data_IF_566089490573
#
_entry.id   IF_566089490573
#
_cell.length_a   1.000
_cell.length_b   1.000
_cell.length_c   1.000
_cell.angle_alpha   90.00
_cell.angle_beta   90.00
_cell.angle_gamma   90.00
#
_symmetry.space_group_name_H-M   'P 1'
#
loop_
_entity.id
_entity.type
_entity.pdbx_description
1 polymer ?
#
# COMPACT_ATOMS: atom_id res chain seq x y z
N UNK A 1 -4.15 19.55 33.88
CA UNK A 1 -3.97 18.28 33.71
C UNK A 1 -4.50 17.48 33.26
N UNK A 2 -5.87 17.47 33.26
CA UNK A 2 -6.91 16.84 32.04
C UNK A 2 -6.24 16.52 30.15
N UNK A 3 -6.05 17.88 30.22
CA UNK A 3 -5.74 18.63 28.32
C UNK A 3 -4.12 17.48 28.08
N UNK A 4 -3.22 17.27 29.27
CA UNK A 4 -2.42 16.94 28.40
C UNK A 4 -1.86 15.09 28.68
N UNK A 5 -2.92 14.94 29.41
CA UNK A 5 -3.18 13.55 29.64
C UNK A 5 -3.96 12.97 28.07
N UNK A 6 -4.82 14.28 28.07
CA UNK A 6 -5.39 13.95 26.77
C UNK A 6 -4.97 13.66 25.06
N UNK A 7 -3.96 14.49 25.31
CA UNK A 7 -2.80 14.67 24.67
C UNK A 7 -1.72 13.79 24.29
N UNK A 8 -1.76 12.98 25.13
CA UNK A 8 -0.78 11.93 25.49
C UNK A 8 -1.84 10.79 24.71
N UNK A 9 -2.75 10.49 25.54
CA UNK A 9 -3.87 9.25 24.86
C UNK A 9 -3.95 9.87 23.28
N UNK A 10 -4.06 10.50 22.79
CA UNK A 10 -4.36 11.10 20.75
C UNK A 10 -3.03 11.14 20.88
N UNK A 11 -1.71 10.96 21.27
CA UNK A 11 -0.64 10.29 20.38
C UNK A 11 -0.51 9.20 20.39
N UNK A 12 -0.66 8.18 21.17
CA UNK A 12 -0.97 6.93 21.36
C UNK A 12 -1.81 6.40 20.35
N UNK A 13 -2.59 6.54 20.24
CA UNK A 13 -4.23 6.27 19.78
C UNK A 13 -3.34 6.56 17.72
N UNK A 14 -3.23 7.76 17.47
CA UNK A 14 -2.02 7.76 16.48
C UNK A 14 -1.37 6.64 16.06
N UNK A 15 -0.31 6.76 16.57
CA UNK A 15 0.48 5.57 16.65
C UNK A 15 0.40 4.45 16.61
N UNK A 16 -0.64 3.58 17.18
CA UNK A 16 -1.49 2.86 17.63
C UNK A 16 -2.16 2.49 16.12
N UNK A 17 -3.08 3.45 15.42
CA UNK A 17 -3.08 3.48 14.04
C UNK A 17 -2.27 3.31 12.86
N UNK A 18 -1.37 4.18 13.13
CA UNK A 18 -0.07 4.14 11.73
C UNK A 18 0.29 2.46 11.94
N UNK A 19 0.63 2.11 13.10
CA UNK A 19 1.59 0.96 13.48
C UNK A 19 0.70 -0.02 12.82
N UNK A 20 -0.45 -0.32 13.18
CA UNK A 20 -1.49 -1.31 12.49
C UNK A 20 -2.03 -1.33 11.58
N UNK A 21 -2.11 0.08 10.54
CA UNK A 21 -2.30 0.42 9.40
C UNK A 21 -1.12 -0.19 8.50
N UNK A 22 0.13 0.15 9.14
CA UNK A 22 1.63 -0.53 7.94
C UNK A 22 1.41 -1.95 8.05
N UNK A 23 0.84 -2.45 8.74
CA UNK A 23 0.96 -4.06 9.45
C UNK A 23 -0.34 -4.39 8.36
N UNK A 24 -1.07 -3.55 8.14
CA UNK A 24 -2.16 -4.29 7.29
C UNK A 24 -2.29 -4.48 5.90
N UNK A 25 -1.57 -3.46 5.80
CA UNK A 25 -0.95 -3.09 4.40
C UNK A 25 0.00 -4.56 3.64
N UNK A 26 1.10 -4.54 4.84
CA UNK A 26 1.78 -5.41 5.10
C UNK A 26 1.27 -6.96 4.61
N UNK A 27 0.50 -7.22 5.50
CA UNK A 27 -0.36 -8.08 5.46
C UNK A 27 -1.35 -8.89 4.35
N UNK A 28 -1.91 -7.63 3.62
CA UNK A 28 -2.26 -7.65 2.24
C UNK A 28 -1.30 -7.88 1.29
N UNK A 29 0.04 -7.32 1.15
CA UNK A 29 0.84 -7.59 0.36
C UNK A 29 0.73 -9.17 0.10
N UNK A 30 1.25 -9.92 1.35
CA UNK A 30 1.43 -11.06 1.57
C UNK A 30 0.22 -12.16 1.14
N UNK A 31 -0.62 -11.60 1.36
CA UNK A 31 -2.11 -12.27 0.61
C UNK A 31 -2.33 -11.84 -0.62
N UNK A 32 -1.57 -11.49 -1.38
CA UNK A 32 -1.69 -10.62 -2.66
C UNK A 32 -0.65 -11.74 -3.11
N UNK A 33 0.74 -11.80 -2.97
CA UNK A 33 2.10 -12.62 -2.83
C UNK A 33 1.63 -13.74 -3.26
N UNK A 34 1.02 -14.31 -2.41
CA UNK A 34 0.61 -15.49 -1.93
C UNK A 34 -0.75 -16.09 -2.36
N UNK A 35 -1.17 -15.12 -3.54
CA UNK A 35 -2.50 -15.66 -3.95
C UNK A 35 -3.53 -16.22 -3.56
N UNK A 36 -3.83 -15.59 -2.12
CA UNK A 36 -4.31 -15.94 -1.20
C UNK A 36 -6.13 -15.67 -1.37
N UNK A 37 -6.12 -14.29 -1.91
CA UNK A 37 -6.67 -13.46 -1.65
C UNK A 37 -8.46 -13.41 -2.70
N UNK A 38 -8.69 -14.53 -2.42
CA UNK A 38 -9.84 -15.10 -2.93
C UNK A 38 -9.95 -16.01 -2.47
N UNK A 39 -9.89 -16.67 -1.55
CA UNK A 39 -9.75 -18.10 -0.52
C UNK A 39 -11.21 -18.05 0.32
N UNK A 40 -11.35 -16.61 0.19
CA UNK A 40 -13.22 -16.52 1.44
C UNK A 40 -13.85 -15.75 0.39
N UNK A 41 -14.40 -16.81 -0.51
CA UNK A 41 -15.66 -16.19 -1.53
C UNK A 41 -16.69 -16.05 -0.72
N UNK A 42 -17.42 -15.85 0.37
CA UNK A 42 -18.14 -15.04 0.60
C UNK A 42 -17.79 -13.97 1.75
N UNK A 43 -18.65 -12.79 1.72
CA UNK A 43 -18.70 -11.48 1.81
C UNK A 43 -19.32 -11.40 3.70
N UNK A 44 -18.57 -11.55 4.56
CA UNK A 44 -18.85 -12.10 6.04
C UNK A 44 -18.71 -10.80 6.67
N UNK A 45 -19.32 -10.18 6.70
CA UNK A 45 -18.92 -8.64 7.40
C UNK A 45 -19.03 -8.94 9.36
N UNK A 46 -19.61 -9.46 9.63
CA UNK A 46 -19.99 -9.66 11.41
C UNK A 46 -19.65 -11.35 11.75
N UNK A 47 -20.07 -12.73 10.53
CA UNK A 47 -19.87 -13.73 11.13
C UNK A 47 -18.63 -14.64 10.98
N UNK A 48 -17.40 -13.91 9.80
CA UNK A 48 -16.51 -14.00 9.41
C UNK A 48 -15.41 -13.69 10.58
N UNK A 49 -15.50 -13.26 11.68
CA UNK A 49 -14.89 -12.70 12.76
C UNK A 49 -14.41 -14.22 13.24
N UNK A 50 -15.25 -15.35 13.59
CA UNK A 50 -14.29 -16.73 13.93
C UNK A 50 -14.12 -17.36 12.59
N UNK A 51 -12.95 -17.63 12.96
CA UNK A 51 -12.56 -18.88 11.60
C UNK A 51 -12.79 -19.96 11.74
N UNK A 52 -13.07 -20.84 10.86
CA UNK A 52 -13.90 -22.09 10.97
C UNK A 52 -13.08 -23.21 11.88
N UNK A 53 -14.10 -23.53 13.09
CA UNK A 53 -13.24 -24.01 13.72
C UNK A 53 -13.58 -25.83 13.95
N UNK A 54 -13.79 -26.62 13.29
CA UNK A 54 -14.24 -27.59 13.13
C UNK A 54 -14.46 -28.05 11.58
N UNK A 55 -14.15 -29.89 11.13
CA UNK A 55 -13.28 -30.30 10.02
C UNK A 55 -14.79 -29.65 9.20
N UNK A 56 -16.20 -30.01 9.45
CA UNK A 56 -17.32 -29.55 8.98
C UNK A 56 -17.04 -28.44 8.38
N UNK A 57 -16.88 -27.22 8.77
CA UNK A 57 -16.95 -26.16 8.40
C UNK A 57 -15.49 -25.47 7.42
N UNK A 58 -14.42 -26.40 8.07
CA UNK A 58 -13.02 -26.36 6.83
C UNK A 58 -13.56 -26.69 5.41
N UNK A 59 -14.34 -28.28 5.37
CA UNK A 59 -14.66 -28.56 4.00
C UNK A 59 -15.61 -27.85 3.37
N UNK A 60 -16.70 -26.94 4.00
CA UNK A 60 -17.53 -26.32 3.62
C UNK A 60 -16.74 -24.91 3.01
N UNK A 61 -15.75 -23.91 3.54
CA UNK A 61 -15.28 -23.33 3.05
C UNK A 61 -13.88 -23.21 1.49
N UNK A 62 -13.46 -24.82 2.04
CA UNK A 62 -12.95 -25.39 0.91
C UNK A 62 -14.01 -25.49 -0.69
N UNK A 63 -15.19 -26.11 -0.68
CA UNK A 63 -16.04 -26.51 -1.48
C UNK A 63 -16.43 -25.50 -1.92
N UNK A 64 -16.63 -24.76 -0.98
CA UNK A 64 -16.85 -23.18 -1.97
C UNK A 64 -15.71 -22.09 -2.77
N UNK A 65 -15.02 -22.49 -2.42
CA UNK A 65 -13.31 -22.13 -3.26
C UNK A 65 -13.14 -22.84 -4.21
N UNK A 66 -13.18 -24.63 -3.98
CA UNK A 66 -13.14 -24.89 -5.36
C UNK A 66 -13.91 -24.80 -6.26
N UNK A 67 -15.41 -24.14 -6.50
CA UNK A 67 -16.20 -23.58 -7.41
C UNK A 67 -15.66 -22.07 -8.25
N UNK A 68 -14.65 -21.60 -7.69
CA UNK A 68 -13.89 -20.21 -8.83
C UNK A 68 -13.11 -20.72 -9.45
N UNK A 69 -12.95 -19.93 -10.53
CA UNK A 69 -11.73 -20.10 -11.38
C UNK A 69 -10.65 -20.01 -11.09
N UNK A 70 -10.32 -19.28 -10.05
CA UNK A 70 -9.07 -19.82 -10.13
C UNK A 70 -8.66 -20.81 -8.86
N UNK A 71 -9.30 -21.83 -8.35
CA UNK A 71 -9.36 -23.61 -8.09
C UNK A 71 -9.35 -23.74 -9.36
N UNK A 72 -10.23 -23.56 -10.03
CA UNK A 72 -10.22 -24.59 -11.83
C UNK A 72 -8.89 -24.38 -12.10
N UNK A 73 -8.15 -22.92 -12.56
CA UNK A 73 -7.31 -23.08 -13.36
C UNK A 73 -5.53 -23.32 -13.25
N UNK A 74 -6.04 -22.70 -11.47
CA UNK A 74 -4.36 -22.69 -10.96
C UNK A 74 -4.06 -23.39 -10.03
N UNK A 75 -4.81 -23.66 -8.99
CA UNK A 75 -4.66 -24.65 -7.91
C UNK A 75 -5.83 -26.04 -8.00
N UNK A 76 -6.13 -26.79 -8.87
CA UNK A 76 -6.36 -28.17 -9.43
C UNK A 76 -6.08 -29.06 -8.94
N UNK A 77 -6.51 -29.92 -7.48
CA UNK A 77 -6.16 -30.68 -7.08
C UNK A 77 -5.07 -30.54 -5.66
N UNK A 78 -5.23 -28.80 -5.35
CA UNK A 78 -4.93 -28.42 -3.74
C UNK A 78 -5.73 -29.06 -2.92
N UNK A 79 -4.78 -29.85 -1.50
CA UNK A 79 -5.13 -30.27 -0.34
C UNK A 79 -6.02 -29.27 0.13
N UNK A 80 -6.84 -29.83 1.53
CA UNK A 80 -7.31 -28.84 2.53
C UNK A 80 -6.27 -28.66 3.24
N UNK A 81 -4.71 -28.68 3.34
CA UNK A 81 -3.89 -28.32 4.01
C UNK A 81 -3.60 -26.91 3.51
N UNK A 82 -3.09 -27.36 2.44
CA UNK A 82 -2.26 -26.10 1.40
C UNK A 82 -4.26 -24.98 1.04
N UNK A 83 -5.11 -25.36 1.24
CA UNK A 83 -6.10 -24.13 1.31
C UNK A 83 -6.12 -23.15 2.33
N UNK A 84 -6.41 -24.28 3.45
CA UNK A 84 -5.93 -23.77 5.17
C UNK A 84 -4.54 -22.75 5.02
N UNK A 85 -3.74 -22.73 3.98
CA UNK A 85 -2.65 -21.88 4.19
C UNK A 85 -3.01 -20.58 3.67
N UNK A 86 -3.78 -20.38 2.57
CA UNK A 86 -4.04 -19.45 1.85
C UNK A 86 -5.05 -19.13 2.35
N UNK A 87 -6.01 -19.37 3.35
CA UNK A 87 -7.26 -18.71 4.34
C UNK A 87 -6.87 -18.01 5.36
N UNK A 88 -5.76 -18.57 5.95
CA UNK A 88 -5.37 -17.94 7.05
C UNK A 88 -4.83 -16.44 6.44
N UNK A 89 -3.63 -16.25 5.50
CA UNK A 89 -3.35 -14.87 5.00
C UNK A 89 -4.71 -14.05 4.67
N UNK A 90 -6.11 -14.23 4.05
CA UNK A 90 -7.14 -13.45 3.97
C UNK A 90 -7.65 -13.26 5.36
N UNK A 91 -7.66 -14.16 6.19
CA UNK A 91 -8.68 -14.10 7.22
C UNK A 91 -8.05 -13.48 8.38
N UNK A 92 -7.00 -13.54 8.42
CA UNK A 92 -5.99 -12.55 9.44
C UNK A 92 -5.71 -11.35 8.09
N UNK A 93 -5.68 -10.61 7.22
CA UNK A 93 -5.78 -9.56 6.41
C UNK A 93 -7.61 -8.93 6.97
N UNK A 94 -8.34 -9.25 6.34
CA UNK A 94 -9.56 -9.33 6.65
C UNK A 94 -10.53 -9.00 8.22
N UNK A 95 -9.39 -9.66 9.28
CA UNK A 95 -10.05 -9.54 11.00
C UNK A 95 -9.37 -8.13 11.36
N UNK A 96 -8.00 -7.91 10.88
CA UNK A 96 -7.14 -6.84 11.11
C UNK A 96 -7.51 -5.81 10.30
N UNK A 97 -8.25 -5.86 9.49
CA UNK A 97 -8.98 -4.47 9.01
C UNK A 97 -10.21 -4.26 9.68
N UNK A 98 -10.54 -5.04 10.43
CA UNK A 98 -12.15 -4.79 10.95
C UNK A 98 -11.66 -3.92 12.73
N UNK A 99 -10.28 -4.83 13.53
CA UNK A 99 -10.26 -4.10 14.26
C UNK A 99 -9.22 -2.60 13.97
N UNK A 100 -8.72 -2.26 12.84
CA UNK A 100 -8.41 -0.92 12.61
C UNK A 100 -9.60 0.04 12.44
N UNK A 101 -10.94 -0.77 11.94
CA UNK A 101 -11.41 0.23 12.06
C UNK A 101 -12.06 0.55 13.23
N UNK A 102 -11.99 -0.34 14.57
CA UNK A 102 -12.98 -0.46 15.30
C UNK A 102 -11.65 0.64 16.19
N UNK A 103 -10.82 0.43 16.22
CA UNK A 103 -9.22 1.42 16.56
C UNK A 103 -9.44 2.41 16.36
N UNK A 104 -10.01 3.00 15.13
CA UNK A 104 -10.38 4.40 14.91
C UNK A 104 -11.43 5.05 15.07
N UNK A 105 -12.56 4.29 15.35
CA UNK A 105 -14.10 4.96 15.11
C UNK A 105 -14.44 5.08 16.73
N UNK A 106 -13.90 3.84 17.85
CA UNK A 106 -14.14 4.33 19.38
C UNK A 106 -13.13 5.41 19.54
N UNK A 107 -11.63 5.47 19.72
CA UNK A 107 -11.26 6.81 20.06
C UNK A 107 -11.71 8.14 19.47
N UNK A 108 -12.02 8.05 18.18
CA UNK A 108 -12.70 9.11 17.28
C UNK A 108 -13.78 9.67 18.12
N UNK A 109 -15.04 9.15 18.79
CA UNK A 109 -16.50 9.34 19.18
C UNK A 109 -15.55 10.02 21.00
N UNK A 110 -14.82 8.72 21.09
CA UNK A 110 -14.45 9.38 22.74
C UNK A 110 -13.55 10.64 22.75
N UNK A 111 -12.68 11.55 21.62
CA UNK A 111 -12.20 12.46 21.71
C UNK A 111 -12.97 13.47 21.19
N UNK A 112 -14.15 13.22 20.31
CA UNK A 112 -15.39 13.84 20.07
C UNK A 112 -16.50 14.30 21.50
N UNK A 113 -16.19 13.46 21.96
CA UNK A 113 -17.38 13.65 23.59
C UNK A 113 -16.56 14.36 24.92
N UNK A 114 -15.13 14.09 24.65
CA UNK A 114 -14.54 15.08 25.72
C UNK A 114 -14.04 16.02 24.94
N UNK A 115 -14.60 16.55 24.05
CA UNK A 115 -14.40 18.20 23.70
C UNK A 115 -12.83 18.36 23.04
N UNK A 116 -11.79 17.17 22.76
CA UNK A 116 -10.67 17.55 22.60
C UNK A 116 -10.50 17.40 20.73
N UNK A 117 -10.99 17.06 20.14
CA UNK A 117 -11.56 17.53 19.09
C UNK A 117 -12.18 19.10 18.79
N UNK A 118 -11.92 20.13 18.35
CA UNK A 118 -12.22 21.02 17.93
C UNK A 118 -13.23 20.76 16.23
N UNK A 119 -14.90 21.43 17.11
CA UNK A 119 -15.84 21.64 15.81
C UNK A 119 -15.42 21.77 14.52
N UNK A 120 -14.04 22.60 14.02
CA UNK A 120 -13.37 23.18 13.24
C UNK A 120 -12.58 22.09 12.25
N UNK A 121 -12.53 20.70 13.00
CA UNK A 121 -11.75 19.89 12.48
C UNK A 121 -12.79 18.81 12.39
N UNK A 122 -13.81 18.73 12.75
CA UNK A 122 -14.95 17.66 12.15
C UNK A 122 -14.75 17.42 10.99
N UNK A 123 -15.04 17.85 9.84
CA UNK A 123 -15.04 17.00 8.75
C UNK A 123 -13.24 16.81 8.30
N UNK A 124 -12.41 16.94 8.61
CA UNK A 124 -11.20 16.21 8.68
C UNK A 124 -11.42 15.08 9.17
N UNK A 125 -11.97 14.29 10.17
CA UNK A 125 -11.68 13.26 10.89
C UNK A 125 -12.94 12.31 10.12
N UNK A 126 -13.93 13.09 10.07
CA UNK A 126 -15.35 12.34 9.53
C UNK A 126 -14.91 11.82 8.13
N UNK A 127 -13.76 12.57 7.35
CA UNK A 127 -13.23 12.36 6.33
C UNK A 127 -12.49 10.56 6.24
N UNK A 128 -11.93 10.84 7.22
CA UNK A 128 -10.98 9.55 7.30
C UNK A 128 -11.72 8.58 7.72
N UNK A 129 -12.99 8.65 8.56
CA UNK A 129 -13.78 7.57 8.61
C UNK A 129 -14.32 7.30 7.87
N UNK A 130 -14.79 8.13 6.52
CA UNK A 130 -15.91 7.75 5.01
C UNK A 130 -14.88 7.08 4.41
N UNK A 131 -13.76 7.26 4.84
CA UNK A 131 -12.56 6.66 3.99
C UNK A 131 -12.38 5.24 4.50
N UNK A 132 -12.06 4.94 5.83
CA UNK A 132 -12.22 3.36 6.15
C UNK A 132 -13.43 2.95 5.91
N UNK A 133 -14.40 3.60 5.57
CA UNK A 133 -15.98 2.89 5.34
C UNK A 133 -15.90 2.45 3.83
N UNK A 134 -15.00 3.15 2.90
CA UNK A 134 -15.15 3.16 1.71
C UNK A 134 -14.00 2.18 1.49
N UNK A 135 -12.86 1.68 1.63
CA UNK A 135 -11.69 1.10 2.27
C UNK A 135 -12.87 -0.50 2.36
N UNK A 136 -13.56 -0.79 3.19
CA UNK A 136 -14.51 -2.11 2.91
C UNK A 136 -14.88 -2.13 1.61
N UNK A 137 -15.65 -1.37 1.55
CA UNK A 137 -16.43 -1.16 0.31
C UNK A 137 -15.41 -1.78 -1.11
N UNK A 138 -14.45 -1.30 -1.09
CA UNK A 138 -13.13 -1.40 -2.33
C UNK A 138 -12.86 -2.28 -2.11
N UNK A 139 -12.01 -3.51 -0.91
CA UNK A 139 -12.11 -3.91 -0.53
C UNK A 139 -12.86 -5.85 -1.15
N UNK A 140 -14.06 -5.21 -1.31
CA UNK A 140 -15.30 -6.03 -1.28
C UNK A 140 -15.53 -6.23 -3.01
N UNK A 141 -15.14 -5.16 -3.96
CA UNK A 141 -15.10 -4.61 -5.13
C UNK A 141 -14.39 -5.31 -5.47
N UNK A 142 -13.07 -5.07 -5.21
CA UNK A 142 -11.62 -6.06 -5.77
C UNK A 142 -12.43 -7.24 -5.48
N UNK A 143 -12.45 -7.89 -4.51
CA UNK A 143 -12.28 -9.43 -4.35
C UNK A 143 -13.55 -9.72 -5.18
N UNK A 144 -14.59 -9.56 -5.42
CA UNK A 144 -15.93 -9.53 -6.50
C UNK A 144 -15.53 -9.56 -7.70
N UNK A 145 -14.16 -9.00 -8.38
CA UNK A 145 -13.76 -9.56 -9.47
C UNK A 145 -13.00 -10.25 -10.18
N UNK A 146 -12.76 -11.30 -8.99
CA UNK A 146 -11.64 -12.54 -9.11
C UNK A 146 -12.52 -13.60 -9.16
N UNK A 147 -13.81 -13.59 -8.61
CA UNK A 147 -14.65 -14.60 -8.02
C UNK A 147 -15.59 -15.41 -9.17
N UNK A 148 -15.94 -15.12 -10.88
CA UNK A 148 -16.74 -15.15 -11.15
C UNK A 148 -16.30 -15.48 -12.54
N UNK A 149 -15.08 -14.92 -13.60
CA UNK A 149 -14.83 -14.78 -14.69
C UNK A 149 -13.00 -15.11 -14.67
N UNK A 150 -12.91 -14.19 -13.89
CA UNK A 150 -10.91 -14.08 -13.67
C UNK A 150 -10.26 -14.64 -13.23
N UNK A 151 -9.15 -15.09 -12.51
CA UNK A 151 -8.62 -15.99 -12.29
C UNK A 151 -7.80 -15.10 -11.00
N UNK A 152 -7.88 -14.33 -11.01
CA UNK A 152 -6.86 -12.88 -10.31
C UNK A 152 -8.00 -11.76 -9.56
N UNK A 153 -7.54 -10.96 -9.08
CA UNK A 153 -8.47 -9.72 -8.91
C UNK A 153 -8.03 -8.65 -9.77
N UNK A 154 -8.94 -7.82 -10.19
CA UNK A 154 -8.79 -6.89 -11.27
C UNK A 154 -7.67 -6.06 -10.67
N UNK A 155 -6.34 -5.70 -11.18
CA UNK A 155 -5.02 -4.97 -11.07
C UNK A 155 -5.59 -3.48 -10.89
N UNK A 156 -6.09 -2.78 -11.75
CA UNK A 156 -7.06 -1.31 -11.23
C UNK A 156 -7.71 -1.03 -9.69
N UNK A 157 -8.24 -2.15 -9.58
CA UNK A 157 -9.18 -2.55 -8.03
C UNK A 157 -8.02 -2.72 -6.72
N UNK A 158 -7.25 -3.34 -7.45
CA UNK A 158 -6.15 -3.65 -6.63
C UNK A 158 -5.23 -2.37 -6.05
N UNK A 159 -5.10 -1.42 -7.63
CA UNK A 159 -4.48 -0.43 -6.77
C UNK A 159 -5.09 0.67 -6.58
N UNK A 160 -6.49 1.25 -6.72
CA UNK A 160 -7.42 1.99 -6.02
C UNK A 160 -7.33 1.24 -4.83
N UNK A 161 -7.62 0.33 -3.80
CA UNK A 161 -7.81 -0.15 -2.85
C UNK A 161 -6.24 0.42 -2.17
N UNK A 162 -5.17 -0.15 -2.60
CA UNK A 162 -3.40 0.04 -1.87
C UNK A 162 -3.84 1.50 -2.14
N UNK A 163 -3.82 2.93 -2.55
CA UNK A 163 -3.73 4.25 -2.96
C UNK A 163 -4.88 4.52 -1.63
N UNK A 164 -5.81 4.12 -1.86
CA UNK A 164 -7.09 4.54 -0.57
C UNK A 164 -6.41 4.28 0.78
N UNK A 165 -5.36 3.47 1.01
CA UNK A 165 -5.00 3.01 2.50
C UNK A 165 -3.78 3.54 2.61
N UNK A 166 -3.22 4.51 1.39
CA UNK A 166 -1.83 5.14 1.33
C UNK A 166 -2.16 6.65 1.99
N UNK A 167 -3.40 6.78 1.33
CA UNK A 167 -4.08 8.23 1.85
C UNK A 167 -4.63 8.16 2.80
N UNK A 168 -4.99 6.85 3.64
CA UNK A 168 -5.70 6.88 5.20
C UNK A 168 -4.42 6.98 5.82
N UNK A 169 -3.16 6.49 5.79
CA UNK A 169 -1.90 6.81 6.47
C UNK A 169 -1.44 8.18 6.07
N UNK A 170 -1.41 8.83 5.33
CA UNK A 170 -1.45 9.91 5.18
C UNK A 170 -2.01 11.34 6.27
N UNK A 171 -3.03 11.37 5.88
CA UNK A 171 -4.19 12.05 6.55
C UNK A 171 -3.75 11.41 8.32
N UNK A 172 -3.77 10.33 8.48
CA UNK A 172 -3.32 10.21 9.81
C UNK A 172 -2.14 10.57 10.60
N UNK A 173 -1.32 10.33 9.83
CA UNK A 173 0.34 10.60 10.00
C UNK A 173 0.42 12.33 10.24
N UNK A 174 -0.41 13.02 8.71
CA UNK A 174 -0.61 14.22 9.14
C UNK A 174 -1.14 15.18 10.05
N UNK A 175 -2.08 14.27 10.71
CA UNK A 175 -2.82 14.88 12.44
C UNK A 175 -1.99 14.69 13.52
N UNK A 176 -1.43 13.54 13.16
CA UNK A 176 -0.45 12.82 14.16
C UNK A 176 1.15 13.74 14.08
N UNK A 177 1.45 14.58 13.53
CA UNK A 177 2.73 15.84 13.21
C UNK A 177 1.96 16.85 13.87
N UNK A 178 0.43 17.10 13.35
CA UNK A 178 -0.45 18.56 13.79
C UNK A 178 -0.28 18.52 15.64
N UNK A 179 -0.12 17.43 16.12
CA UNK A 179 -0.32 17.12 17.63
C UNK A 179 1.35 17.16 18.27
N UNK A 180 2.18 16.14 17.40
CA UNK A 180 3.94 16.38 18.32
C UNK A 180 4.19 18.19 17.61
N UNK A 181 3.69 18.75 17.61
CA UNK A 181 4.26 19.96 17.71
C UNK A 181 6.19 20.42 18.17
N UNK A 182 6.97 19.79 16.99
CA UNK A 182 7.86 20.34 17.26
C UNK A 182 8.63 21.32 16.57
N UNK A 183 9.11 22.42 16.81
CA UNK A 183 9.64 23.96 16.81
C UNK A 183 10.37 24.10 15.62
N UNK A 184 10.67 22.96 15.13
CA UNK A 184 11.92 22.67 14.40
C UNK A 184 10.95 23.62 12.53
N UNK A 185 11.19 24.97 12.37
CA UNK A 185 11.31 25.32 11.31
C UNK A 185 12.94 24.70 10.48
N UNK A 186 12.25 24.67 9.26
CA UNK A 186 13.51 24.29 7.98
C UNK A 186 13.39 26.38 7.33
N UNK A 187 14.89 26.25 7.54
CA UNK A 187 15.05 27.61 7.59
C UNK A 187 15.46 27.72 5.63
N UNK A 188 15.70 26.69 5.29
CA UNK A 188 16.24 26.27 3.97
C UNK A 188 15.32 25.27 3.10
N UNK A 189 14.63 25.27 1.63
CA UNK A 189 13.98 24.58 1.31
C UNK A 189 14.37 24.45 -0.57
N UNK A 190 14.23 23.63 -0.84
CA UNK A 190 15.00 23.85 -2.04
C UNK A 190 13.46 23.87 -2.59
N UNK A 191 13.48 24.41 -3.81
CA UNK A 191 12.02 24.96 -4.42
C UNK A 191 10.83 24.00 -3.82
N UNK A 192 10.05 24.53 -3.35
CA UNK A 192 9.12 23.94 -2.40
C UNK A 192 8.22 22.64 -3.29
N UNK A 193 7.67 23.11 -4.81
CA UNK A 193 7.17 22.65 -5.68
C UNK A 193 7.70 21.71 -6.28
N UNK A 194 8.96 21.43 -6.08
CA UNK A 194 9.69 20.44 -6.45
C UNK A 194 9.47 18.99 -5.55
N UNK A 195 9.26 18.98 -4.21
CA UNK A 195 8.95 18.23 -3.04
C UNK A 195 7.88 17.72 -3.21
N UNK A 196 6.62 18.76 -3.96
CA UNK A 196 5.20 18.02 -3.88
C UNK A 196 5.15 17.69 -5.49
N UNK A 197 6.25 18.10 -6.01
CA UNK A 197 6.51 16.93 -7.67
C UNK A 197 6.91 15.76 -7.48
N UNK A 198 7.74 14.99 -6.51
CA UNK A 198 8.56 14.25 -6.07
C UNK A 198 7.38 13.43 -5.47
N UNK A 199 6.37 13.85 -4.34
CA UNK A 199 5.33 12.90 -3.64
C UNK A 199 4.15 12.56 -4.81
N UNK A 200 3.81 13.53 -5.81
CA UNK A 200 3.31 12.91 -6.82
C UNK A 200 3.99 12.39 -7.32
N UNK A 201 5.18 12.05 -7.84
CA UNK A 201 5.70 10.62 -8.76
C UNK A 201 5.69 9.54 -8.03
N UNK A 202 5.89 9.64 -6.28
CA UNK A 202 5.92 8.48 -5.72
C UNK A 202 4.39 7.86 -5.27
N UNK A 203 3.23 8.68 -6.21
CA UNK A 203 1.86 8.13 -5.31
C UNK A 203 1.62 7.27 -6.89
N UNK A 204 2.45 7.91 -8.28
CA UNK A 204 2.32 7.32 -9.47
C UNK A 204 2.88 5.46 -9.66
N UNK A 205 4.57 6.29 -8.68
CA UNK A 205 5.31 4.39 -8.58
C UNK A 205 4.26 3.87 -7.66
N UNK A 206 3.70 4.30 -6.66
CA UNK A 206 2.92 3.23 -5.94
C UNK A 206 2.10 2.76 -6.91
N UNK A 207 0.66 3.39 -7.81
CA UNK A 207 -0.13 2.79 -8.40
C UNK A 207 0.54 1.55 -9.53
N UNK A 208 1.81 2.07 -9.81
CA UNK A 208 2.41 0.80 -10.83
C UNK A 208 3.41 -0.15 -10.60
N UNK A 209 3.48 -0.09 -9.02
CA UNK A 209 4.00 -0.90 -8.28
C UNK A 209 2.26 -1.94 -8.19
N UNK A 210 1.58 -1.19 -7.68
CA UNK A 210 0.49 -2.19 -7.41
C UNK A 210 -0.01 -2.79 -9.37
N UNK A 211 -0.09 -2.13 -9.97
CA UNK A 211 -0.11 -3.02 -11.06
C UNK A 211 1.07 -3.94 -11.84
N UNK A 212 2.15 -3.74 -11.56
CA UNK A 212 3.09 -4.72 -11.78
C UNK A 212 2.95 -5.58 -10.50
N UNK A 213 2.24 -6.00 -9.80
CA UNK A 213 2.10 -7.01 -8.49
C UNK A 213 0.42 -7.44 -9.37
N UNK A 214 -0.25 -6.63 -9.48
CA UNK A 214 -1.58 -7.26 -10.01
C UNK A 214 -1.67 -7.78 -11.67
N UNK A 215 -0.78 -7.68 -12.35
CA UNK A 215 -0.63 -8.30 -14.00
C UNK A 215 0.36 -9.83 -13.70
N UNK A 216 1.28 -9.81 -12.41
CA UNK A 216 2.41 -10.23 -12.73
C UNK A 216 3.42 -10.02 -13.83
N UNK A 217 3.41 -8.73 -13.81
CA UNK A 217 4.24 -8.06 -14.92
C UNK A 217 6.11 -8.18 -14.36
N UNK A 218 6.33 -8.29 -12.97
CA UNK A 218 7.72 -8.51 -12.58
C UNK A 218 8.42 -10.11 -13.22
N UNK A 219 7.05 -10.68 -13.65
CA UNK A 219 7.90 -12.13 -14.15
C UNK A 219 8.38 -12.38 -15.50
N UNK A 220 7.70 -11.15 -16.25
CA UNK A 220 8.13 -11.34 -17.38
C UNK A 220 9.86 -10.73 -17.87
N UNK A 221 10.45 -9.35 -17.72
CA UNK A 221 11.93 -9.29 -17.58
C UNK A 221 12.51 -9.16 -15.94
N UNK A 222 13.37 -10.25 -15.74
CA UNK A 222 13.79 -10.78 -14.62
C UNK A 222 15.53 -9.90 -14.47
N UNK A 223 15.84 -9.33 -15.32
CA UNK A 223 17.08 -8.59 -15.84
C UNK A 223 16.92 -7.40 -15.42
N UNK A 224 18.14 -6.82 -14.57
CA UNK A 224 18.66 -4.94 -14.62
C UNK A 224 20.02 -4.73 -15.21
N UNK A 225 20.57 -3.61 -15.64
CA UNK A 225 19.20 -2.86 -16.29
C UNK A 225 18.55 -2.89 -16.98
N UNK A 226 18.86 -4.04 -18.12
CA UNK A 226 18.59 -3.83 -19.25
C UNK A 226 16.99 -4.67 -19.14
N UNK A 227 16.02 -5.36 -19.99
CA UNK A 227 15.08 -5.76 -19.90
C UNK A 227 15.32 -6.84 -20.76
N UNK A 228 15.93 -7.84 -20.52
CA UNK A 228 16.47 -9.01 -20.96
C UNK A 228 17.57 -8.39 -22.12
N UNK A 229 18.10 -8.04 -23.45
CA UNK A 229 18.70 -7.79 -24.01
C UNK A 229 18.83 -5.84 -24.17
N UNK A 230 17.33 -5.62 -24.21
CA UNK A 230 17.57 -4.53 -24.42
C UNK A 230 16.79 -3.41 -23.54
N UNK A 231 17.55 -2.30 -23.52
CA UNK A 231 16.91 -1.40 -22.53
C UNK A 231 15.23 -1.26 -22.75
N UNK A 232 14.92 -1.13 -24.05
CA UNK A 232 13.22 -1.06 -24.19
C UNK A 232 12.65 -1.85 -24.62
N UNK A 233 12.27 -2.89 -24.11
CA UNK A 233 11.22 -4.18 -24.77
C UNK A 233 11.11 -4.17 -25.91
N UNK A 234 10.92 -5.18 -27.17
CA UNK A 234 11.28 -5.65 -28.85
C UNK A 234 9.36 -4.57 -28.66
N UNK A 235 8.75 -5.62 -28.25
CA UNK A 235 7.13 -5.11 -27.83
C UNK A 235 6.63 -4.20 -27.73
N UNK A 236 7.27 -2.85 -27.12
CA UNK A 236 6.93 -1.37 -26.74
C UNK A 236 7.24 -0.76 -27.80
N UNK A 237 6.29 -0.16 -28.55
CA UNK A 237 6.44 1.13 -29.37
C UNK A 237 6.48 2.18 -28.76
N UNK A 238 6.96 3.53 -29.44
CA UNK A 238 6.76 4.58 -29.10
C UNK A 238 4.55 4.97 -28.74
N UNK A 239 4.08 4.55 -30.09
CA UNK A 239 2.85 4.96 -30.69
C UNK A 239 1.97 4.06 -29.51
N UNK A 240 2.71 2.67 -28.84
CA UNK A 240 1.60 1.56 -28.14
C UNK A 240 1.80 2.33 -26.75
N UNK A 241 2.37 3.34 -26.43
CA UNK A 241 1.76 3.83 -24.91
C UNK A 241 0.68 5.31 -25.34
N UNK A 242 0.44 5.59 -25.77
CA UNK A 242 -0.73 6.00 -26.29
C UNK A 242 -2.33 5.11 -26.09
N UNK A 243 -2.16 3.97 -26.19
CA UNK A 243 -3.32 2.81 -26.64
C UNK A 243 -3.64 2.66 -24.84
N UNK A 244 -5.01 2.38 -25.13
CA UNK A 244 -6.11 1.65 -23.36
C UNK A 244 -5.41 0.42 -23.43
N UNK A 245 -4.68 -0.52 -24.41
CA UNK A 245 -3.44 -1.59 -23.91
C UNK A 245 -2.65 -1.38 -23.16
N UNK A 246 -2.01 -0.73 -23.48
CA UNK A 246 -0.87 -0.81 -22.76
C UNK A 246 -1.42 -0.43 -20.90
N UNK A 247 -2.21 -0.09 -20.40
CA UNK A 247 -2.52 -0.68 -19.28
C UNK A 247 -2.78 -1.94 -19.08
N UNK A 248 -3.27 -2.76 -19.70
CA UNK A 248 -2.91 -4.40 -19.59
C UNK A 248 -1.85 -5.29 -20.05
N UNK A 249 -0.45 -4.83 -20.68
CA UNK A 249 0.36 -5.01 -21.04
C UNK A 249 1.54 -4.97 -20.02
N UNK A 250 1.90 -6.21 -19.62
CA UNK A 250 2.70 -6.33 -18.92
C UNK A 250 4.48 -5.67 -18.64
N UNK A 251 4.99 -5.67 -20.30
CA UNK A 251 5.82 -4.98 -20.54
C UNK A 251 5.70 -3.60 -20.00
N UNK A 252 4.19 -2.72 -20.79
CA UNK A 252 4.27 -1.27 -20.95
C UNK A 252 4.56 -1.28 -19.17
N UNK A 253 3.56 -1.79 -18.67
CA UNK A 253 3.37 -1.67 -16.61
C UNK A 253 5.02 -1.57 -16.50
N UNK A 254 5.70 -2.69 -16.27
CA UNK A 254 7.07 -3.10 -16.06
C UNK A 254 7.83 -1.94 -16.41
N UNK A 255 8.22 -1.28 -17.73
CA UNK A 255 9.01 -0.56 -18.30
C UNK A 255 8.62 0.92 -17.33
N UNK A 256 7.16 1.59 -17.42
CA UNK A 256 6.91 2.63 -16.92
C UNK A 256 7.09 2.61 -15.72
N UNK A 257 7.46 1.15 -14.33
CA UNK A 257 7.72 1.37 -13.16
C UNK A 257 9.18 1.37 -13.05
N UNK A 258 9.65 1.14 -14.16
CA UNK A 258 11.55 1.46 -13.78
C UNK A 258 11.28 2.72 -14.12
N UNK A 259 11.11 3.63 -15.48
CA UNK A 259 11.29 4.67 -15.97
C UNK A 259 10.63 6.10 -14.98
N UNK A 260 9.63 5.55 -14.21
CA UNK A 260 9.13 6.60 -12.96
C UNK A 260 10.48 6.57 -12.02
N UNK A 261 10.71 5.53 -11.56
CA UNK A 261 11.78 5.43 -10.72
C UNK A 261 13.14 5.95 -10.57
N UNK A 262 13.18 5.62 -12.29
CA UNK A 262 14.68 6.38 -12.80
C UNK A 262 14.39 8.43 -12.48
N UNK A 263 13.00 8.45 -13.08
CA UNK A 263 12.82 9.75 -13.04
C UNK A 263 12.84 10.44 -11.32
N UNK A 264 12.08 9.55 -10.36
CA UNK A 264 12.33 10.33 -9.30
C UNK A 264 13.26 10.08 -8.71
N UNK A 265 14.45 9.00 -8.87
CA UNK A 265 15.93 9.08 -8.41
C UNK A 265 16.88 10.47 -9.41
N UNK A 266 16.62 10.97 -10.34
CA UNK A 266 17.24 12.11 -10.51
C UNK A 266 17.03 13.06 -10.48
N UNK A 267 15.72 13.43 -10.06
CA UNK A 267 14.92 14.50 -9.68
C UNK A 267 15.64 14.76 -8.32
N UNK A 268 15.72 13.80 -7.27
CA UNK A 268 15.70 13.68 -6.07
C UNK A 268 17.55 13.78 -5.85
N UNK A 269 18.19 13.34 -6.44
CA UNK A 269 19.59 13.20 -7.06
C UNK A 269 20.21 14.77 -7.38
N UNK A 270 19.42 15.04 -8.20
CA UNK A 270 19.95 16.73 -8.04
C UNK A 270 19.56 17.78 -7.43
N UNK A 271 18.33 17.65 -6.71
CA UNK A 271 18.27 18.45 -5.48
C UNK A 271 18.90 18.22 -4.33
N UNK A 272 19.52 16.79 -3.92
CA UNK A 272 20.30 16.63 -3.02
C UNK A 272 21.60 17.16 -3.21
N UNK A 273 22.36 17.34 -4.19
CA UNK A 273 23.93 17.59 -4.93
C UNK A 273 23.06 19.14 -5.12
N UNK A 274 22.36 19.83 -5.11
CA UNK A 274 22.13 21.27 -5.33
C UNK A 274 22.15 21.78 -4.44
N UNK A 275 21.88 20.94 -3.14
CA UNK A 275 21.77 21.44 -1.50
C UNK A 275 22.38 21.00 -0.62
N UNK A 276 23.58 20.38 -1.48
CA UNK A 276 24.76 19.68 -0.43
C UNK A 276 25.16 20.61 0.93
N UNK A 277 25.21 22.09 1.04
CA UNK A 277 25.66 22.93 1.61
C UNK A 277 25.12 23.45 2.39
N UNK A 278 23.80 23.24 2.31
CA UNK A 278 22.25 23.54 3.21
C UNK A 278 21.61 22.11 3.54
N UNK A 279 22.49 21.20 3.17
CA UNK A 279 21.53 19.94 3.16
C UNK A 279 21.07 19.76 4.85
N UNK A 280 20.16 20.15 5.06
CA UNK A 280 19.17 19.58 6.13
C UNK A 280 19.12 18.34 6.69
N UNK A 281 19.63 17.62 8.11
CA UNK A 281 19.28 16.32 8.40
C UNK A 281 17.93 15.48 7.90
N UNK A 282 17.04 16.40 7.41
CA UNK A 282 15.90 16.04 6.52
C UNK A 282 15.92 15.46 5.45
N UNK A 283 16.73 15.66 4.48
CA UNK A 283 16.73 15.15 3.37
C UNK A 283 17.37 13.73 3.37
N UNK A 284 18.32 13.34 4.01
CA UNK A 284 19.11 12.50 4.41
C UNK A 284 18.11 11.25 4.43
N UNK A 285 17.44 11.22 5.38
CA UNK A 285 16.60 9.95 5.38
C UNK A 285 15.72 9.70 4.33
N UNK A 286 14.80 10.53 3.88
CA UNK A 286 14.40 10.06 2.15
C UNK A 286 15.31 9.71 1.10
N UNK A 287 16.89 9.98 1.48
CA UNK A 287 17.47 9.87 0.59
C UNK A 287 17.94 8.47 0.92
N UNK A 288 18.40 8.30 2.35
CA UNK A 288 18.82 6.67 2.08
C UNK A 288 17.50 6.05 2.14
N UNK A 289 16.24 6.07 2.57
CA UNK A 289 15.08 5.20 1.93
C UNK A 289 14.55 5.27 0.49
N UNK A 290 14.85 6.04 -0.61
CA UNK A 290 15.04 6.03 -2.03
C UNK A 290 16.12 4.77 -2.30
N UNK A 291 17.21 5.17 -2.14
CA UNK A 291 18.01 4.05 -1.87
C UNK A 291 18.04 2.81 -1.74
N UNK A 292 17.51 2.64 -0.78
CA UNK A 292 17.32 1.35 -0.42
C UNK A 292 16.05 0.56 -0.87
N UNK A 293 15.16 1.52 -1.75
CA UNK A 293 14.00 0.96 -2.10
C UNK A 293 13.99 0.61 -3.63
N UNK A 294 15.39 1.35 -3.92
CA UNK A 294 15.56 0.93 -5.70
C UNK A 294 16.06 -0.51 -5.46
N UNK A 295 17.32 -0.47 -4.66
CA UNK A 295 18.16 -1.84 -3.79
C UNK A 295 17.11 -2.92 -4.07
N UNK A 296 16.04 -2.88 -3.47
CA UNK A 296 14.94 -4.00 -2.45
C UNK A 296 14.09 -4.42 -4.33
N UNK A 297 13.97 -3.14 -4.76
CA UNK A 297 13.02 -3.08 -5.93
C UNK A 297 13.74 -4.09 -7.10
N UNK A 298 15.44 -3.67 -7.49
CA UNK A 298 15.95 -4.13 -8.14
C UNK A 298 16.51 -6.06 -8.09
N UNK A 299 16.71 -6.28 -6.33
CA UNK A 299 16.65 -7.33 -5.73
C UNK A 299 15.50 -8.31 -5.97
N UNK A 300 14.37 -7.68 -5.74
CA UNK A 300 12.96 -8.38 -6.22
C UNK A 300 12.95 -9.16 -7.33
N UNK A 301 13.28 -8.50 -8.54
CA UNK A 301 13.58 -8.43 -9.63
C UNK A 301 14.38 -10.40 -10.00
N UNK A 302 16.49 -9.62 -10.11
CA UNK A 302 16.91 -10.24 -10.18
C UNK A 302 16.68 -11.82 -9.00
N UNK A 303 16.25 -11.60 -8.17
CA UNK A 303 15.81 -13.19 -7.35
C UNK A 303 14.35 -14.00 -7.77
N UNK A 304 14.20 -13.63 -8.81
CA UNK A 304 12.98 -14.70 -9.37
C UNK A 304 11.99 -13.91 -8.66
N UNK A 305 11.54 -12.62 -8.19
CA UNK A 305 10.49 -12.39 -7.46
C UNK A 305 9.98 -13.11 -5.95
N UNK A 306 11.49 -12.80 -5.33
CA UNK A 306 11.35 -13.28 -3.95
C UNK A 306 10.31 -12.47 -2.47
N UNK A 307 9.79 -13.31 -2.25
CA UNK A 307 8.19 -12.63 -1.90
C UNK A 307 8.89 -11.92 -0.16
N UNK A 308 9.49 -12.08 -0.16
CA UNK A 308 10.29 -11.17 1.38
C UNK A 308 11.02 -9.77 0.72
N UNK A 309 11.46 -10.22 -0.44
CA UNK A 309 11.88 -9.02 -0.80
C UNK A 309 10.78 -7.83 -1.66
N UNK A 310 10.01 -8.21 -1.94
CA UNK A 310 8.60 -7.88 -2.47
C UNK A 310 7.85 -7.22 -1.16
N UNK A 311 7.90 -8.23 -0.64
CA UNK A 311 7.14 -7.49 0.51
C UNK A 311 7.74 -6.43 1.49
N UNK A 312 9.24 -6.33 1.25
CA UNK A 312 9.96 -5.37 1.96
C UNK A 312 10.47 -3.98 0.78
N UNK A 313 10.00 -4.09 -0.11
CA UNK A 313 10.34 -3.11 -0.98
C UNK A 313 8.59 -2.43 -0.89
N UNK A 314 7.40 -3.28 -0.79
CA UNK A 314 6.44 -2.74 -0.85
C UNK A 314 6.09 -1.85 0.65
N UNK A 315 6.92 -2.49 1.63
CA UNK A 315 6.59 -1.69 3.07
C UNK A 315 7.58 -0.72 2.94
N UNK A 316 8.86 -0.63 2.53
CA UNK A 316 9.67 0.39 2.28
C UNK A 316 9.10 1.80 1.80
N UNK A 317 8.20 1.58 0.52
CA UNK A 317 7.66 2.59 -0.02
C UNK A 317 6.73 3.27 0.54
N UNK A 318 5.82 2.90 1.82
CA UNK A 318 5.00 3.47 2.62
C UNK A 318 6.50 4.70 3.37
N UNK A 319 7.32 4.14 4.08
CA UNK A 319 8.31 4.98 5.16
C UNK A 319 8.97 5.84 3.66
N UNK A 320 8.78 5.45 2.70
CA UNK A 320 9.98 6.52 1.43
C UNK A 320 8.49 7.74 2.19
N UNK A 321 7.72 6.98 1.43
CA UNK A 321 6.30 8.47 0.97
C UNK A 321 5.93 9.39 2.52
N UNK A 322 6.11 8.64 3.52
CA UNK A 322 5.97 9.45 5.31
C UNK A 322 7.54 10.18 4.96
N UNK A 323 8.25 10.14 4.69
CA UNK A 323 9.27 10.76 5.02
C UNK A 323 9.49 11.99 4.32
N UNK A 324 8.63 11.94 3.01
CA UNK A 324 8.59 13.10 2.29
C UNK A 324 7.55 13.96 3.03
N UNK A 325 6.46 13.00 3.04
CA UNK A 325 4.91 14.40 3.81
C UNK A 325 5.69 14.88 5.02
N UNK A 326 6.59 14.34 5.92
CA UNK A 326 7.30 15.14 6.98
C UNK A 326 8.08 16.01 6.71
N UNK A 327 8.66 15.96 5.61
CA UNK A 327 9.54 17.14 4.71
C UNK A 327 8.43 18.27 4.51
N UNK A 328 7.60 17.44 3.76
CA UNK A 328 6.48 18.43 3.28
C UNK A 328 5.99 19.32 4.72
N UNK A 329 5.25 18.80 5.65
CA UNK A 329 4.88 19.58 6.86
C UNK A 329 6.07 20.18 7.64
N UNK A 330 7.45 19.85 7.44
CA UNK A 330 7.99 20.83 7.82
C UNK A 330 8.49 22.25 7.06
N UNK A 331 8.09 22.09 5.83
CA UNK A 331 7.91 23.61 4.37
C UNK A 331 6.74 24.36 5.15
N UNK A 332 5.79 24.00 6.39
CA UNK A 332 4.97 25.03 6.49
C UNK A 332 5.52 26.06 7.72
#
# INVERSE_FOLDING_TARGET
>A
MANLQLNKYFRIWHLALLTTLILLVSIGGFTRLTNSGLSITNWEVFTGILPPLNKESWIQYFVLYKSIPQYQELNLGMSLSEFKYIFWWEYIHRLLARFVSLLYILPLFYFIYNKFIYRHNYPYYFLIFFLFMFQGFLGWYMVKSGLSINVDVSHFRLAAHLVGAIIIITLVYWSYLNHVRQNLKINYIPKKNIIFLLVFLIFIQIIYGAFTSGLDAGQIYQTWPLMNSHFLPEEVSFMSFFSTEAFYDRAHIQLIHRLNAYLIFLIFVAIYISNYKNLTTYLNLPFFLLIFQIILGIGTLITGLNIYMAALHQLTSIFLLMSFIFVIYRLK
#
